data_IF_647761263483
#
_entry.id   IF_647761263483
#
_cell.length_a   1.000
_cell.length_b   1.000
_cell.length_c   1.000
_cell.angle_alpha   90.00
_cell.angle_beta   90.00
_cell.angle_gamma   90.00
#
_symmetry.space_group_name_H-M   'P 1'
#
loop_
_entity.id
_entity.type
_entity.pdbx_description
1 polymer ?
#
# COMPACT_ATOMS: atom_id res chain seq x y z
N UNK A 1 7.08 -5.55 -2.12
CA UNK A 1 6.38 -4.27 -0.94
C UNK A 1 5.69 -3.71 -1.93
N UNK A 2 4.68 -3.58 -0.90
CA UNK A 2 3.47 -2.63 -1.52
C UNK A 2 3.85 -1.08 -1.78
N UNK A 3 3.45 -0.92 -2.84
CA UNK A 3 3.94 0.56 -3.40
C UNK A 3 2.81 1.71 -2.75
N UNK A 4 3.25 2.67 -2.25
CA UNK A 4 1.86 3.57 -1.77
C UNK A 4 2.30 5.29 -2.14
N UNK A 5 1.66 5.94 -2.91
CA UNK A 5 1.66 7.23 -2.71
C UNK A 5 2.26 8.18 -1.91
N UNK A 6 2.42 8.15 -0.86
CA UNK A 6 3.07 8.40 0.57
C UNK A 6 4.43 8.39 0.30
N UNK A 7 4.94 7.51 0.25
CA UNK A 7 6.55 6.76 -0.36
C UNK A 7 6.93 7.43 -1.88
N UNK A 8 6.17 8.37 -2.40
CA UNK A 8 6.57 8.62 -3.50
C UNK A 8 7.70 9.68 -3.64
N UNK A 9 8.61 10.45 -4.24
CA UNK A 9 9.51 11.23 -4.24
C UNK A 9 8.75 12.74 -4.54
N UNK A 10 7.76 12.33 -5.23
CA UNK A 10 6.47 13.31 -5.81
C UNK A 10 5.61 13.80 -5.53
N UNK A 11 5.14 13.02 -3.93
CA UNK A 11 4.53 13.69 -3.14
C UNK A 11 4.64 14.55 -2.25
N UNK A 12 3.88 15.34 -2.33
CA UNK A 12 4.30 16.66 -0.97
C UNK A 12 3.09 16.73 -0.24
N UNK A 13 2.73 16.54 0.98
CA UNK A 13 1.52 16.67 1.49
C UNK A 13 2.16 17.72 2.35
N UNK A 14 0.86 18.72 3.61
CA UNK A 14 0.82 20.16 3.35
C UNK A 14 -0.63 20.57 4.09
N UNK A 15 -0.09 21.50 4.55
CA UNK A 15 -1.66 22.39 4.59
C UNK A 15 -2.44 23.05 3.35
N UNK A 16 -2.01 22.61 2.15
CA UNK A 16 -2.72 22.83 0.89
C UNK A 16 -3.32 21.20 0.21
N UNK A 17 -2.82 20.64 1.12
CA UNK A 17 -3.68 18.90 0.66
C UNK A 17 -2.24 17.93 0.08
N UNK A 18 -2.38 16.69 -0.19
CA UNK A 18 -2.12 16.20 -0.70
C UNK A 18 -1.63 16.25 -2.31
N UNK A 19 -0.50 16.86 -3.27
CA UNK A 19 -0.25 17.11 -4.32
C UNK A 19 0.71 16.26 -4.83
N UNK A 20 0.69 15.87 -5.60
CA UNK A 20 1.88 15.06 -6.63
C UNK A 20 2.68 16.08 -8.00
N UNK A 21 3.63 16.12 -7.98
CA UNK A 21 4.58 17.35 -8.78
C UNK A 21 4.33 16.18 -9.57
N UNK A 22 4.33 15.96 -10.62
CA UNK A 22 4.66 14.59 -11.90
C UNK A 22 2.90 14.75 -12.47
N UNK A 23 1.42 14.86 -11.44
CA UNK A 23 0.52 14.52 -12.04
C UNK A 23 -0.18 16.54 -11.97
N UNK A 24 0.45 16.84 -11.46
CA UNK A 24 -0.12 18.58 -11.29
C UNK A 24 -1.40 18.37 -10.73
N UNK A 25 -1.59 17.72 -9.54
CA UNK A 25 -3.28 17.71 -8.93
C UNK A 25 -3.12 17.21 -7.04
N UNK A 26 -3.91 17.59 -7.04
CA UNK A 26 -4.19 16.89 -5.05
C UNK A 26 -5.21 15.75 -5.64
N UNK A 27 -4.96 14.88 -4.04
CA UNK A 27 -5.22 13.84 -4.28
C UNK A 27 -6.03 13.53 -2.42
N UNK A 28 -6.88 12.98 -2.43
CA UNK A 28 -7.58 12.51 -0.95
C UNK A 28 -6.44 11.80 -0.44
N UNK A 29 -6.32 11.81 0.79
CA UNK A 29 -5.63 11.16 1.97
C UNK A 29 -6.13 9.35 1.61
N UNK A 30 -7.36 9.44 1.64
CA UNK A 30 -7.31 7.99 1.36
C UNK A 30 -6.58 7.33 -0.03
N UNK A 31 -5.91 8.14 -1.09
CA UNK A 31 -5.89 7.62 -2.44
C UNK A 31 -4.02 7.31 -2.17
N UNK A 32 -3.56 8.27 -1.30
CA UNK A 32 -2.16 7.93 -1.32
C UNK A 32 -1.55 7.12 -0.01
N UNK A 33 -2.96 6.66 0.61
CA UNK A 33 -2.44 5.50 1.99
C UNK A 33 -2.20 4.30 0.93
N UNK A 34 -3.55 4.06 0.25
CA UNK A 34 -4.02 2.91 -0.31
C UNK A 34 -2.68 2.14 -1.72
N UNK A 35 -3.02 1.16 -2.01
CA UNK A 35 -1.75 0.54 -3.15
C UNK A 35 -1.87 1.34 -4.01
N UNK A 36 -0.37 1.55 -4.78
CA UNK A 36 0.09 2.58 -5.67
C UNK A 36 0.39 1.87 -7.38
N UNK A 37 0.36 1.99 -8.06
CA UNK A 37 0.61 1.54 -9.46
C UNK A 37 0.68 2.24 -10.60
N UNK A 38 1.18 3.61 -10.19
CA UNK A 38 1.84 4.61 -11.05
C UNK A 38 3.33 4.10 -11.24
N UNK A 39 2.92 4.79 -12.96
CA UNK A 39 4.37 4.10 -13.56
C UNK A 39 5.64 5.35 -13.51
N UNK A 40 5.39 6.40 -12.45
CA UNK A 40 5.65 7.58 -12.72
C UNK A 40 6.64 7.40 -11.11
N UNK A 41 6.17 6.38 -10.07
CA UNK A 41 6.60 6.07 -9.14
C UNK A 41 8.42 6.06 -8.94
N UNK A 42 8.75 6.94 -8.11
CA UNK A 42 10.17 6.69 -7.58
C UNK A 42 10.10 6.68 -6.17
N UNK A 43 10.60 5.49 -5.07
CA UNK A 43 10.51 5.48 -3.97
C UNK A 43 11.47 6.52 -3.10
N UNK A 44 10.48 6.99 -1.83
CA UNK A 44 11.14 7.71 -0.70
C UNK A 44 10.78 7.10 0.26
N UNK A 45 11.95 6.93 1.26
CA UNK A 45 12.14 6.40 2.61
C UNK A 45 11.29 6.85 3.58
N UNK A 46 11.05 8.38 3.44
CA UNK A 46 10.31 9.44 4.01
C UNK A 46 8.64 9.48 3.79
N UNK A 47 8.18 8.95 4.78
CA UNK A 47 6.55 9.24 4.81
C UNK A 47 6.43 10.67 4.39
N UNK A 48 6.01 11.24 3.28
CA UNK A 48 5.26 12.54 2.94
C UNK A 48 4.22 13.19 3.69
N UNK A 49 3.05 11.85 4.61
CA UNK A 49 2.30 12.42 5.22
C UNK A 49 2.65 13.17 6.69
N UNK A 50 3.99 11.79 7.00
CA UNK A 50 4.36 12.42 8.41
C UNK A 50 5.51 12.90 8.80
N UNK A 51 6.38 12.96 8.03
CA UNK A 51 7.63 13.36 8.09
C UNK A 51 9.09 12.82 8.96
N UNK A 52 8.09 11.87 10.31
CA UNK A 52 9.26 11.45 10.53
C UNK A 52 9.84 9.83 10.69
N UNK A 53 8.71 8.93 10.27
CA UNK A 53 8.76 8.05 10.37
C UNK A 53 9.33 7.29 8.98
N UNK A 54 10.65 6.41 9.02
CA UNK A 54 11.04 5.49 7.74
C UNK A 54 10.83 4.88 7.43
N UNK A 55 10.16 4.20 6.10
CA UNK A 55 9.33 2.83 5.52
C UNK A 55 9.37 1.51 6.90
N UNK A 56 8.73 1.29 7.28
CA UNK A 56 8.71 -0.60 7.79
C UNK A 56 8.43 -1.29 6.87
N UNK A 57 8.66 -1.95 5.86
CA UNK A 57 7.75 -3.05 5.46
C UNK A 57 7.16 -4.23 6.55
N UNK A 58 5.81 -4.32 6.18
CA UNK A 58 5.18 -5.60 7.00
C UNK A 58 6.03 -6.90 6.65
N UNK A 59 6.01 -7.63 7.77
CA UNK A 59 7.12 -9.47 7.24
C UNK A 59 5.88 -9.96 6.58
N UNK A 60 6.56 -10.66 6.10
CA UNK A 60 5.67 -11.80 5.43
C UNK A 60 4.58 -12.53 6.66
N UNK A 61 3.21 -13.02 6.34
CA UNK A 61 2.74 -13.66 7.60
C UNK A 61 3.14 -15.06 7.02
N UNK A 62 3.54 -15.93 8.31
CA UNK A 62 3.48 -17.18 7.90
C UNK A 62 2.62 -18.19 7.42
N UNK A 63 2.29 -18.57 6.58
CA UNK A 63 1.62 -19.59 6.21
C UNK A 63 1.28 -20.75 7.21
N UNK A 64 0.01 -20.71 7.76
CA UNK A 64 -0.44 -21.38 8.53
C UNK A 64 -0.57 -22.58 7.53
N UNK A 65 0.05 -24.08 7.84
CA UNK A 65 -0.61 -25.10 7.50
C UNK A 65 -1.80 -25.37 7.90
N UNK A 66 -3.23 -25.02 7.38
CA UNK A 66 -4.11 -25.36 7.95
C UNK A 66 -4.30 -26.82 6.87
N UNK A 67 -4.76 -28.06 7.43
CA UNK A 67 -4.86 -29.25 6.82
C UNK A 67 -6.28 -29.11 6.29
N UNK A 68 -6.40 -29.06 5.15
CA UNK A 68 -7.61 -28.80 4.30
C UNK A 68 -8.38 -30.51 4.62
N UNK A 69 -9.61 -30.67 5.37
CA UNK A 69 -10.30 -31.90 5.39
C UNK A 69 -11.60 -32.22 4.33
N UNK A 70 -11.17 -32.81 3.47
CA UNK A 70 -11.85 -33.41 2.71
C UNK A 70 -12.76 -34.32 3.13
N UNK A 71 -14.40 -33.30 2.53
CA UNK A 71 -15.71 -33.73 3.22
C UNK A 71 -16.10 -35.00 1.81
N UNK A 72 -15.82 -36.29 1.78
CA UNK A 72 -16.42 -37.28 0.99
C UNK A 72 -17.88 -37.66 1.24
N UNK A 73 -18.56 -36.69 0.08
CA UNK A 73 -20.42 -36.92 0.28
C UNK A 73 -20.65 -38.52 -0.23
N UNK A 74 -21.06 -38.96 0.79
CA UNK A 74 -21.90 -39.70 0.62
C UNK A 74 -23.07 -39.70 -0.33
N UNK A 75 -23.52 -40.79 -1.35
CA UNK A 75 -24.12 -40.47 -2.49
C UNK A 75 -25.63 -41.65 -1.25
N UNK A 76 -26.20 -40.87 -1.07
CA UNK A 76 -27.52 -41.62 -1.14
C UNK A 76 -27.85 -42.23 -1.89
N UNK A 77 -28.55 -43.09 -1.52
CA UNK A 77 -28.86 -44.61 -3.18
C UNK A 77 -30.36 -44.07 -3.22
#
# INVERSE_FOLDING_TARGET
>A
MKQYCRYCVYMCCGNGGNWCEVKQRVFPESKIKRTNNCKDFEFCEIDAIYGVDTYKPRPPRAKKNYEQIKIESEDTK
#
